data_IF_606847981536
#
_entry.id   IF_606847981536
#
_cell.length_a   1.000
_cell.length_b   1.000
_cell.length_c   1.000
_cell.angle_alpha   90.00
_cell.angle_beta   90.00
_cell.angle_gamma   90.00
#
_symmetry.space_group_name_H-M   'P 1'
#
loop_
_entity.id
_entity.type
_entity.pdbx_description
1 polymer ?
#
# COMPACT_ATOMS: atom_id res chain seq x y z
N UNK A 1 -0.95 -2.15 -7.37
CA UNK A 1 -2.07 -1.83 -7.60
C UNK A 1 -2.44 -2.07 -9.02
N UNK A 2 -1.99 -0.62 -9.93
CA UNK A 2 -2.12 -0.92 -11.65
C UNK A 2 -2.15 -2.89 -12.20
N UNK A 3 -1.21 -3.59 -11.70
CA UNK A 3 -2.17 -5.46 -12.08
C UNK A 3 -3.02 -5.95 -11.67
N UNK A 4 -3.72 -5.60 -10.59
CA UNK A 4 -4.78 -6.27 -9.96
C UNK A 4 -6.00 -5.67 -10.36
N UNK A 5 -5.88 -4.37 -10.85
CA UNK A 5 -7.20 -3.75 -11.65
C UNK A 5 -7.14 -3.95 -13.25
N UNK A 6 -5.67 -4.00 -13.83
CA UNK A 6 -6.11 -4.72 -15.24
C UNK A 6 -6.19 -6.32 -15.04
N UNK A 7 -6.06 -6.95 -14.13
CA UNK A 7 -6.65 -8.24 -13.89
C UNK A 7 -8.03 -8.43 -14.05
N UNK A 8 -8.21 -7.49 -13.44
CA UNK A 8 -9.97 -7.54 -12.76
C UNK A 8 -10.99 -7.29 -13.96
N UNK A 9 -10.15 -6.24 -15.01
CA UNK A 9 -10.97 -6.18 -16.53
C UNK A 9 -10.62 -6.96 -17.39
N UNK A 10 -9.52 -7.49 -17.17
CA UNK A 10 -9.01 -8.54 -18.11
C UNK A 10 -10.02 -10.11 -17.89
N UNK A 11 -11.16 -10.16 -16.10
CA UNK A 11 -11.87 -11.09 -16.25
C UNK A 11 -11.25 -12.36 -15.36
N UNK A 12 -9.83 -11.91 -14.76
CA UNK A 12 -8.57 -12.85 -14.47
C UNK A 12 -8.65 -13.34 -12.80
N UNK A 13 -9.45 -12.21 -12.25
CA UNK A 13 -9.64 -12.06 -10.85
C UNK A 13 -11.24 -11.56 -10.70
N UNK A 14 -11.78 -12.15 -9.23
CA UNK A 14 -13.04 -11.50 -8.99
C UNK A 14 -12.76 -9.71 -8.50
N UNK A 15 -14.44 -9.55 -8.32
CA UNK A 15 -14.22 -7.69 -7.49
C UNK A 15 -13.08 -8.40 -6.24
N UNK A 16 -13.51 -9.25 -5.10
CA UNK A 16 -12.65 -8.76 -3.73
C UNK A 16 -11.58 -9.66 -3.97
N UNK A 17 -10.15 -9.41 -3.90
CA UNK A 17 -8.77 -10.28 -4.18
C UNK A 17 -8.47 -10.01 -3.11
N UNK A 18 -8.02 -11.48 -2.72
CA UNK A 18 -6.46 -11.04 -1.72
C UNK A 18 -5.31 -11.34 -2.55
N UNK A 19 -4.41 -10.22 -1.86
CA UNK A 19 -2.89 -10.34 -2.37
C UNK A 19 -1.94 -10.62 -1.89
N UNK A 20 -0.93 -11.70 -2.26
CA UNK A 20 -0.12 -12.38 -1.30
C UNK A 20 1.62 -11.37 -1.83
N UNK A 21 2.02 -10.55 -0.84
CA UNK A 21 2.88 -10.04 -1.20
C UNK A 21 4.24 -10.50 -0.68
N UNK A 22 5.42 -9.67 -0.94
CA UNK A 22 6.49 -9.99 -0.03
C UNK A 22 5.91 -8.74 0.94
N UNK A 23 5.89 -9.14 2.32
CA UNK A 23 5.36 -8.34 3.63
C UNK A 23 4.40 -8.79 3.94
N UNK A 24 3.81 -9.81 3.30
CA UNK A 24 2.22 -9.87 3.86
C UNK A 24 1.29 -10.04 2.96
N UNK A 25 0.04 -10.03 3.33
CA UNK A 25 -1.79 -9.95 2.21
C UNK A 25 -2.11 -8.50 2.81
N UNK A 26 -2.39 -8.50 1.50
CA UNK A 26 -3.42 -7.24 1.23
C UNK A 26 -4.99 -7.55 0.95
N UNK A 27 -6.16 -7.03 0.87
CA UNK A 27 -7.58 -7.38 0.52
C UNK A 27 -7.42 -6.24 -0.39
N UNK A 28 -7.79 -6.11 -1.67
CA UNK A 28 -8.39 -5.14 -2.17
C UNK A 28 -9.69 -5.83 -2.58
N UNK A 29 -11.11 -4.59 -2.79
CA UNK A 29 -11.89 -4.52 -2.90
C UNK A 29 -12.20 -3.14 -4.31
N UNK A 30 -12.95 -4.22 -5.38
CA UNK A 30 -13.11 -3.32 -6.69
C UNK A 30 -14.63 -3.03 -7.08
N UNK A 31 -15.48 -3.60 -6.05
CA UNK A 31 -16.50 -4.23 -6.15
C UNK A 31 -17.35 -2.16 -6.77
N UNK A 32 -17.36 -1.48 -6.42
CA UNK A 32 -17.53 0.04 -6.50
C UNK A 32 -16.14 0.66 -7.38
N UNK A 33 -16.96 2.19 -7.77
CA UNK A 33 -15.68 2.91 -8.43
C UNK A 33 -14.70 3.27 -7.93
N UNK A 34 -14.59 3.56 -5.90
CA UNK A 34 -13.38 3.42 -5.31
C UNK A 34 -12.98 1.87 -5.00
N UNK A 35 -11.83 1.95 -5.13
CA UNK A 35 -10.98 1.13 -4.49
C UNK A 35 -10.67 1.18 -3.19
N UNK A 36 -11.24 0.15 -2.30
CA UNK A 36 -10.79 -0.16 -1.02
C UNK A 36 -9.58 -0.93 -1.15
N UNK A 37 -8.21 -0.34 -0.50
CA UNK A 37 -7.34 -1.83 0.32
C UNK A 37 -7.59 -1.81 1.55
N UNK A 38 -7.06 -2.70 2.10
CA UNK A 38 -6.79 -2.81 3.93
C UNK A 38 -5.94 -3.94 3.62
N UNK A 39 -4.94 -3.55 4.71
CA UNK A 39 -3.49 -4.23 5.11
C UNK A 39 -3.64 -3.73 6.79
N UNK A 40 -2.58 -4.69 7.02
CA UNK A 40 -1.61 -4.65 8.67
C UNK A 40 -1.22 -3.55 8.82
N UNK A 41 -1.63 -2.73 9.24
CA UNK A 41 -0.63 -1.84 9.94
C UNK A 41 -0.16 -1.70 11.16
N UNK A 42 1.44 -1.30 11.57
CA UNK A 42 2.14 -1.92 12.84
C UNK A 42 2.62 -0.23 12.89
N UNK A 43 2.62 0.24 14.27
CA UNK A 43 3.40 1.39 14.27
C UNK A 43 5.13 0.62 15.17
N UNK A 44 5.56 1.08 14.72
CA UNK A 44 7.22 0.56 15.08
C UNK A 44 7.95 1.24 16.79
N UNK A 45 7.52 3.08 15.91
CA UNK A 45 8.46 3.76 17.00
C UNK A 45 7.83 4.81 16.54
N UNK A 46 8.39 5.57 17.95
CA UNK A 46 7.88 6.84 17.97
C UNK A 46 8.93 7.96 17.93
N UNK A 47 9.26 9.11 17.05
CA UNK A 47 10.63 9.54 17.43
C UNK A 47 10.10 11.72 17.51
N UNK A 48 10.52 12.26 18.35
CA UNK A 48 11.09 13.33 18.60
C UNK A 48 11.51 13.86 17.06
N UNK A 49 11.75 15.07 16.36
CA UNK A 49 12.78 15.39 15.56
C UNK A 49 12.41 17.12 15.82
N UNK A 50 14.05 17.38 15.63
CA UNK A 50 14.39 19.05 15.99
C UNK A 50 13.94 19.33 14.51
N UNK A 51 13.80 21.00 14.47
CA UNK A 51 13.01 21.37 12.91
C UNK A 51 14.63 21.10 11.87
N UNK A 52 15.49 21.29 12.54
CA UNK A 52 16.61 21.58 11.43
C UNK A 52 16.90 20.12 10.73
N UNK A 53 16.52 18.58 11.16
CA UNK A 53 16.60 17.76 10.78
C UNK A 53 15.16 17.12 9.94
N UNK A 54 14.00 17.78 10.04
CA UNK A 54 12.55 17.58 9.24
C UNK A 54 12.58 16.76 8.12
N UNK A 55 13.80 17.64 7.22
CA UNK A 55 13.94 17.74 6.05
C UNK A 55 14.53 16.53 5.47
N UNK A 56 15.30 15.89 6.17
CA UNK A 56 16.36 14.54 6.04
C UNK A 56 14.84 13.21 6.22
N UNK A 57 13.70 13.04 7.08
CA UNK A 57 12.65 12.20 6.89
C UNK A 57 11.69 12.29 5.54
N UNK A 58 11.65 13.61 4.74
CA UNK A 58 10.97 13.02 3.94
C UNK A 58 11.25 12.57 2.32
N UNK A 59 13.15 12.51 2.75
CA UNK A 59 14.08 12.08 1.21
C UNK A 59 13.73 10.34 1.69
N UNK A 60 13.92 10.21 2.74
CA UNK A 60 14.01 8.57 3.17
C UNK A 60 12.82 7.87 2.88
N UNK A 61 11.93 8.35 2.80
CA UNK A 61 10.62 7.64 2.54
C UNK A 61 10.14 7.72 0.78
N UNK A 62 11.24 7.83 -0.09
CA UNK A 62 11.03 7.58 -1.36
C UNK A 62 11.62 6.56 -1.57
N UNK A 63 12.82 6.15 -1.33
CA UNK A 63 13.59 4.76 -1.64
C UNK A 63 12.93 3.45 -0.93
N UNK A 64 12.15 3.46 -0.10
CA UNK A 64 12.58 2.41 0.77
C UNK A 64 10.46 1.35 -0.28
N UNK A 65 10.40 2.01 -1.56
CA UNK A 65 9.28 1.29 -2.17
C UNK A 65 9.68 1.19 -3.84
N UNK A 66 10.57 1.23 -3.70
CA UNK A 66 11.43 1.03 -5.34
C UNK A 66 11.43 -0.52 -5.48
#
# INVERSE_FOLDING_TARGET
>A
MRSSCLAKRLGLIDDVVTLKMPGGKLTIDMQNPSIIMTGPAVRTFDLVVSPEYAHYLSLGLDESFA
#
